data_IF_156822649989
#
_entry.id   IF_156822649989
#
_cell.length_a   1.000
_cell.length_b   1.000
_cell.length_c   1.000
_cell.angle_alpha   90.00
_cell.angle_beta   90.00
_cell.angle_gamma   90.00
#
_symmetry.space_group_name_H-M   'P 1'
#
loop_
_entity.id
_entity.type
_entity.pdbx_description
1 polymer ?
#
# COMPACT_ATOMS: atom_id res chain seq x y z
N UNK A 1 -11.60 11.85 58.16
CA UNK A 1 -11.29 11.01 58.52
C UNK A 1 -12.59 9.92 58.35
N UNK A 2 -12.35 9.28 56.97
CA UNK A 2 -13.53 8.65 56.50
C UNK A 2 -13.13 7.41 55.87
N UNK A 3 -11.64 7.13 55.06
CA UNK A 3 -11.52 6.07 54.46
C UNK A 3 -10.62 4.62 55.69
N UNK A 4 -10.99 4.99 56.26
CA UNK A 4 -10.34 3.66 57.38
C UNK A 4 -11.08 2.67 57.85
N UNK A 5 -12.68 3.22 57.65
CA UNK A 5 -13.27 2.02 58.21
C UNK A 5 -14.13 1.43 56.80
N UNK A 6 -14.30 2.02 55.64
CA UNK A 6 -14.70 1.23 54.55
C UNK A 6 -14.48 -0.29 54.25
N UNK A 7 -13.45 -0.39 54.52
CA UNK A 7 -12.60 -1.73 53.99
C UNK A 7 -12.99 -3.06 54.88
N UNK A 8 -13.09 -3.43 56.18
CA UNK A 8 -13.56 -4.03 56.71
C UNK A 8 -14.97 -4.65 57.26
N UNK A 9 -16.08 -3.40 56.22
CA UNK A 9 -17.40 -3.41 56.02
C UNK A 9 -17.33 -4.03 54.20
N UNK A 10 -16.77 -3.72 53.62
CA UNK A 10 -16.57 -4.31 52.30
C UNK A 10 -16.55 -5.87 51.90
N UNK A 11 -15.48 -6.11 53.19
CA UNK A 11 -15.02 -7.69 53.38
C UNK A 11 -15.58 -8.77 53.95
N UNK A 12 -16.82 -7.96 54.33
CA UNK A 12 -17.70 -8.80 55.21
C UNK A 12 -18.38 -9.75 54.48
N UNK A 13 -18.08 -11.08 55.16
CA UNK A 13 -19.02 -12.36 54.11
C UNK A 13 -18.65 -12.30 52.32
N UNK A 14 -17.04 -12.38 52.29
CA UNK A 14 -16.96 -12.21 50.39
C UNK A 14 -17.05 -13.83 50.24
N UNK A 15 -16.83 -14.84 51.47
CA UNK A 15 -17.13 -15.95 50.36
C UNK A 15 -18.57 -16.52 50.64
N UNK A 16 -19.68 -16.42 51.01
CA UNK A 16 -21.07 -16.66 50.79
C UNK A 16 -21.32 -16.39 49.70
N UNK A 17 -20.72 -14.22 49.50
CA UNK A 17 -21.25 -13.87 48.20
C UNK A 17 -20.33 -14.45 46.61
N UNK A 18 -19.34 -14.79 46.67
CA UNK A 18 -18.29 -15.49 46.12
C UNK A 18 -19.12 -16.92 45.66
N UNK A 19 -19.39 -18.23 46.58
CA UNK A 19 -19.99 -19.12 46.10
C UNK A 19 -21.63 -18.52 45.64
N UNK A 20 -22.62 -18.05 45.91
CA UNK A 20 -23.10 -17.50 45.32
C UNK A 20 -23.04 -16.83 44.09
N UNK A 21 -22.45 -16.61 43.00
CA UNK A 21 -22.17 -16.04 42.34
C UNK A 21 -21.48 -17.14 41.10
N UNK A 22 -20.49 -18.12 41.97
CA UNK A 22 -20.14 -19.12 41.07
C UNK A 22 -21.88 -20.06 41.09
N UNK A 23 -22.59 -20.58 41.66
CA UNK A 23 -23.34 -20.82 41.79
C UNK A 23 -24.35 -20.60 40.55
N UNK A 24 -24.38 -19.09 40.60
CA UNK A 24 -24.90 -18.84 39.68
C UNK A 24 -24.23 -19.20 38.29
N UNK A 25 -23.10 -19.23 38.36
CA UNK A 25 -22.63 -19.18 36.64
C UNK A 25 -22.52 -20.49 36.51
N UNK A 26 -22.65 -21.35 37.49
CA UNK A 26 -22.89 -23.00 37.00
C UNK A 26 -24.42 -23.23 36.67
N UNK A 27 -25.16 -22.88 37.57
CA UNK A 27 -26.39 -23.00 36.72
C UNK A 27 -26.86 -22.40 35.44
N UNK A 28 -26.61 -21.32 35.34
CA UNK A 28 -26.49 -20.39 33.75
C UNK A 28 -25.12 -19.80 33.50
N UNK A 29 -24.42 -20.65 32.67
CA UNK A 29 -22.94 -20.15 32.14
C UNK A 29 -23.00 -19.30 30.99
N UNK A 30 -22.85 -17.97 31.23
CA UNK A 30 -22.96 -16.67 30.86
C UNK A 30 -21.48 -16.92 29.81
N UNK A 31 -21.39 -17.35 28.27
CA UNK A 31 -20.81 -17.06 27.26
C UNK A 31 -19.79 -15.77 27.55
N UNK A 32 -18.53 -15.70 27.56
CA UNK A 32 -18.38 -14.53 27.28
C UNK A 32 -18.63 -13.55 26.24
N UNK A 33 -18.72 -12.20 26.23
CA UNK A 33 -19.07 -11.19 25.29
C UNK A 33 -18.07 -11.51 24.03
N UNK A 34 -18.81 -11.28 23.30
CA UNK A 34 -17.86 -11.34 21.69
C UNK A 34 -17.39 -9.81 21.05
N UNK A 35 -16.49 -9.94 20.30
CA UNK A 35 -16.08 -8.35 19.62
C UNK A 35 -17.51 -8.05 18.86
N UNK A 36 -17.45 -6.81 18.34
CA UNK A 36 -18.33 -6.58 17.60
C UNK A 36 -18.18 -6.77 15.85
N UNK A 37 -17.08 -7.52 15.46
CA UNK A 37 -17.08 -7.28 14.53
C UNK A 37 -16.94 -8.81 13.81
N UNK A 38 -17.04 -9.64 15.48
CA UNK A 38 -17.22 -11.48 15.30
C UNK A 38 -18.67 -11.38 15.52
N UNK A 39 -19.48 -10.88 15.95
CA UNK A 39 -20.95 -10.87 16.09
C UNK A 39 -21.61 -10.34 14.55
N UNK A 40 -20.85 -9.49 14.02
CA UNK A 40 -21.37 -9.23 12.52
C UNK A 40 -20.96 -10.53 11.68
N UNK A 41 -19.54 -10.81 11.78
CA UNK A 41 -19.31 -11.97 10.93
C UNK A 41 -20.68 -13.05 10.81
N UNK A 42 -20.79 -13.47 12.67
CA UNK A 42 -21.72 -14.80 12.57
C UNK A 42 -22.84 -14.44 12.17
N UNK A 43 -23.53 -12.79 12.22
CA UNK A 43 -24.84 -12.89 12.21
C UNK A 43 -25.12 -12.81 10.29
N UNK A 44 -23.56 -12.48 9.61
CA UNK A 44 -23.83 -12.72 8.52
C UNK A 44 -23.84 -14.09 8.17
N UNK A 45 -23.03 -15.22 8.47
CA UNK A 45 -22.92 -16.20 8.12
C UNK A 45 -24.46 -17.14 8.69
N UNK A 46 -25.24 -16.94 9.39
CA UNK A 46 -26.44 -16.78 9.90
C UNK A 46 -27.88 -16.99 8.81
N UNK A 47 -27.66 -15.85 8.16
CA UNK A 47 -28.25 -15.21 7.72
C UNK A 47 -28.40 -16.13 5.86
N UNK A 48 -27.03 -16.26 5.47
CA UNK A 48 -26.62 -17.38 4.50
C UNK A 48 -26.87 -18.88 4.65
N UNK A 49 -26.24 -19.26 5.96
CA UNK A 49 -26.79 -20.56 6.12
C UNK A 49 -27.39 -21.37 7.57
N UNK A 50 -28.64 -20.84 8.16
CA UNK A 50 -29.19 -21.47 9.12
C UNK A 50 -29.02 -22.62 9.09
N UNK A 51 -28.88 -23.63 8.39
CA UNK A 51 -29.16 -24.97 8.42
C UNK A 51 -27.62 -25.44 9.09
N UNK A 52 -26.41 -24.60 8.82
CA UNK A 52 -25.31 -25.20 9.22
C UNK A 52 -25.06 -24.61 10.45
N UNK A 53 -25.39 -23.46 11.33
CA UNK A 53 -25.52 -23.31 12.56
C UNK A 53 -25.80 -24.23 13.35
N UNK A 54 -26.98 -24.82 12.99
CA UNK A 54 -27.76 -25.78 13.69
C UNK A 54 -27.29 -26.73 13.65
N UNK A 55 -26.30 -27.39 12.45
CA UNK A 55 -25.73 -28.95 12.58
C UNK A 55 -24.33 -28.36 13.72
N UNK A 56 -24.32 -27.11 13.39
CA UNK A 56 -23.11 -26.99 14.25
C UNK A 56 -23.31 -26.82 16.10
N UNK A 57 -24.64 -26.47 16.42
CA UNK A 57 -24.55 -26.47 17.97
C UNK A 57 -25.25 -27.82 18.36
N UNK A 58 -26.09 -28.87 17.49
CA UNK A 58 -26.00 -29.47 18.27
C UNK A 58 -25.22 -30.94 17.89
N UNK A 59 -25.08 -32.06 18.62
CA UNK A 59 -24.69 -33.22 18.55
C UNK A 59 -24.55 -33.81 16.71
N UNK A 60 -23.74 -33.82 16.26
CA UNK A 60 -24.11 -34.78 14.76
C UNK A 60 -23.44 -36.71 15.30
N UNK A 61 -24.80 -37.55 15.38
CA UNK A 61 -24.56 -38.89 16.29
C UNK A 61 -23.85 -39.72 14.97
N UNK A 62 -23.84 -39.30 13.58
CA UNK A 62 -23.05 -40.31 12.77
C UNK A 62 -22.15 -40.04 12.36
N UNK A 63 -21.42 -38.45 13.04
CA UNK A 63 -19.94 -38.35 12.52
C UNK A 63 -19.48 -38.91 14.15
N UNK A 64 -20.09 -38.49 15.20
CA UNK A 64 -19.46 -39.27 16.35
C UNK A 64 -19.07 -40.80 16.59
N UNK A 65 -20.15 -41.53 16.02
CA UNK A 65 -20.34 -42.81 15.39
C UNK A 65 -18.67 -43.53 14.70
N UNK A 66 -18.57 -42.14 13.36
CA UNK A 66 -17.31 -42.55 12.65
C UNK A 66 -15.99 -42.20 13.33
N UNK A 67 -15.90 -41.06 14.47
CA UNK A 67 -15.33 -40.60 15.18
C UNK A 67 -14.49 -41.30 16.14
N UNK A 68 -15.51 -42.38 16.73
CA UNK A 68 -14.89 -43.82 17.75
C UNK A 68 -14.31 -44.61 17.22
N UNK A 69 -14.75 -44.83 15.72
CA UNK A 69 -14.21 -46.02 14.99
C UNK A 69 -12.47 -45.53 14.31
N UNK A 70 -11.92 -44.11 13.76
CA UNK A 70 -11.23 -44.00 13.34
C UNK A 70 -10.17 -44.08 14.45
N UNK A 71 -9.06 -44.63 14.72
CA UNK A 71 -7.84 -44.96 16.23
C UNK A 71 -6.72 -44.38 14.84
N UNK A 72 -6.02 -43.51 15.08
CA UNK A 72 -4.78 -42.99 14.60
C UNK A 72 -3.53 -43.51 15.52
N UNK A 73 -3.14 -44.18 14.61
CA UNK A 73 -1.61 -44.86 15.57
C UNK A 73 -0.08 -44.09 14.76
N UNK A 74 0.20 -43.17 15.56
CA UNK A 74 1.17 -42.20 14.88
C UNK A 74 2.86 -43.26 15.32
N UNK A 75 2.80 -44.09 14.32
CA UNK A 75 4.10 -44.57 14.28
C UNK A 75 5.84 -43.93 14.17
N UNK A 76 5.72 -42.53 14.06
CA UNK A 76 6.01 -41.97 13.75
C UNK A 76 7.60 -41.64 14.84
N UNK A 77 8.40 -41.28 15.10
CA UNK A 77 9.34 -40.79 15.66
C UNK A 77 8.88 -39.27 16.09
N UNK A 78 8.90 -38.90 16.93
CA UNK A 78 8.56 -37.33 16.82
C UNK A 78 9.33 -36.65 16.57
N UNK A 79 8.82 -35.92 15.92
CA UNK A 79 9.32 -35.03 14.74
C UNK A 79 9.78 -33.38 15.53
N UNK A 80 10.87 -33.81 15.71
CA UNK A 80 11.95 -32.65 16.56
C UNK A 80 11.59 -31.49 15.28
N UNK A 81 10.55 -30.67 15.85
CA UNK A 81 10.10 -29.35 15.56
C UNK A 81 11.47 -28.29 15.83
N UNK A 82 12.17 -28.32 14.42
CA UNK A 82 13.49 -27.30 14.78
C UNK A 82 12.67 -26.22 14.85
N UNK A 83 12.33 -25.22 15.42
CA UNK A 83 11.97 -24.52 15.99
C UNK A 83 12.34 -23.60 14.91
N UNK A 84 11.53 -23.10 13.18
CA UNK A 84 11.98 -22.61 12.78
C UNK A 84 11.14 -20.91 13.27
N UNK A 85 11.81 -20.64 14.28
CA UNK A 85 12.13 -18.96 14.43
C UNK A 85 13.11 -18.87 13.71
N UNK A 86 12.89 -18.67 12.31
CA UNK A 86 13.71 -17.81 11.72
C UNK A 86 13.56 -16.67 12.44
N UNK A 87 14.67 -16.00 11.98
CA UNK A 87 15.48 -14.66 12.85
C UNK A 87 14.13 -14.13 13.25
N UNK A 88 13.79 -13.63 14.11
CA UNK A 88 12.36 -12.52 14.22
C UNK A 88 13.36 -10.91 13.79
N UNK A 89 12.14 -10.10 12.81
CA UNK A 89 13.00 -9.14 12.26
C UNK A 89 14.12 -8.39 12.69
N UNK A 90 14.86 -8.31 12.62
CA UNK A 90 16.79 -7.79 13.56
C UNK A 90 15.95 -5.94 12.98
N UNK A 91 15.12 -5.45 12.18
CA UNK A 91 14.51 -4.30 11.77
C UNK A 91 13.15 -3.95 12.53
N UNK A 92 13.26 -3.61 13.53
CA UNK A 92 11.84 -3.33 14.59
C UNK A 92 11.52 -2.02 13.47
N UNK A 93 11.95 -1.14 12.31
CA UNK A 93 11.68 -0.39 11.78
C UNK A 93 9.78 -0.31 10.76
N UNK A 94 9.66 0.77 11.58
CA UNK A 94 7.77 0.80 10.47
C UNK A 94 8.51 1.10 8.84
N UNK A 95 7.97 -0.04 8.02
CA UNK A 95 8.05 0.34 6.50
C UNK A 95 7.02 1.36 6.15
N UNK A 96 7.56 2.57 5.97
CA UNK A 96 7.55 3.76 5.16
C UNK A 96 6.70 3.10 4.06
N UNK A 97 5.58 4.70 4.57
CA UNK A 97 4.30 4.03 3.20
C UNK A 97 4.53 4.49 1.41
N UNK A 98 4.22 3.50 1.30
CA UNK A 98 4.57 2.99 -0.60
C UNK A 98 4.41 3.87 -0.94
N UNK A 99 5.41 4.47 -2.35
CA UNK A 99 5.53 5.60 -3.28
C UNK A 99 4.30 5.31 -3.97
N UNK A 100 3.85 4.37 -4.30
CA UNK A 100 2.89 3.90 -5.67
C UNK A 100 1.66 3.26 -4.74
N UNK A 101 1.49 2.69 -3.73
CA UNK A 101 0.29 2.48 -2.92
C UNK A 101 0.35 1.18 -3.18
N UNK A 102 1.59 0.08 -3.50
CA UNK A 102 1.53 -0.64 -3.36
C UNK A 102 3.31 -1.30 -2.76
N UNK A 103 3.28 -1.95 -1.82
CA UNK A 103 4.57 -1.86 -1.10
C UNK A 103 5.98 -2.31 -1.67
N UNK A 104 6.63 -1.62 -1.83
CA UNK A 104 8.02 -1.77 -2.81
C UNK A 104 9.00 -3.08 -1.91
N UNK A 105 9.25 -3.80 -2.88
CA UNK A 105 9.43 -5.43 -2.69
C UNK A 105 11.20 -4.90 -2.47
N UNK A 106 11.33 -4.92 -0.61
CA UNK A 106 12.78 -5.01 -0.28
C UNK A 106 13.35 -5.80 -0.44
N UNK A 107 13.36 -6.86 -1.18
CA UNK A 107 14.09 -8.58 -1.61
C UNK A 107 14.98 -8.05 -2.90
N UNK A 108 15.65 -8.69 -3.13
CA UNK A 108 16.61 -8.76 -3.94
C UNK A 108 15.44 -8.90 -5.36
N UNK A 109 15.60 -8.30 -6.30
CA UNK A 109 14.66 -8.26 -7.66
C UNK A 109 15.43 -9.48 -8.19
N UNK A 110 14.64 -10.43 -8.83
CA UNK A 110 15.17 -11.97 -9.52
C UNK A 110 15.62 -11.84 -10.83
N UNK A 111 16.96 -12.17 -11.73
CA UNK A 111 17.09 -11.47 -12.87
C UNK A 111 16.32 -11.78 -14.11
N UNK A 112 15.53 -11.13 -14.63
CA UNK A 112 14.25 -11.48 -15.85
C UNK A 112 13.40 -11.03 -14.95
N UNK A 113 13.25 -9.60 -13.98
CA UNK A 113 11.75 -9.41 -13.57
C UNK A 113 12.66 -7.86 -13.27
N UNK A 114 11.26 -6.80 -12.90
CA UNK A 114 11.36 -5.61 -12.85
C UNK A 114 10.55 -5.01 -11.61
N UNK A 115 11.03 -4.10 -11.06
CA UNK A 115 10.55 -3.35 -9.48
C UNK A 115 9.50 -3.00 -10.38
N UNK A 116 8.52 -2.21 -9.83
CA UNK A 116 7.28 -0.90 -10.55
C UNK A 116 7.57 0.10 -10.28
N UNK A 117 8.51 0.24 -9.81
CA UNK A 117 9.32 1.60 -9.69
C UNK A 117 10.06 1.97 -10.51
N UNK A 118 11.17 1.02 -10.69
CA UNK A 118 12.05 0.70 -11.69
C UNK A 118 11.41 1.20 -13.11
N UNK A 119 10.01 0.49 -13.23
CA UNK A 119 9.64 0.29 -14.49
C UNK A 119 8.80 1.42 -14.82
N UNK A 120 8.39 2.63 -13.83
CA UNK A 120 7.69 3.49 -14.23
C UNK A 120 9.11 4.46 -14.22
N UNK A 121 10.01 4.68 -13.49
CA UNK A 121 11.23 5.54 -13.98
C UNK A 121 11.64 5.56 -15.34
N UNK A 122 11.99 3.79 -15.70
CA UNK A 122 12.09 3.34 -17.68
C UNK A 122 10.77 4.00 -18.46
N UNK A 123 10.24 3.87 -18.33
CA UNK A 123 9.20 4.70 -19.44
C UNK A 123 9.12 6.36 -19.39
N UNK A 124 9.36 6.98 -17.95
CA UNK A 124 9.49 8.39 -18.32
C UNK A 124 10.43 8.58 -18.88
N UNK A 125 11.85 7.81 -18.74
CA UNK A 125 13.24 8.24 -19.22
C UNK A 125 13.41 8.21 -20.76
N UNK A 126 12.60 6.99 -21.17
CA UNK A 126 11.92 6.75 -22.79
C UNK A 126 11.39 7.85 -23.03
N UNK A 127 10.10 8.21 -22.75
CA UNK A 127 9.59 9.41 -22.94
C UNK A 127 10.00 10.42 -23.31
N UNK A 128 10.87 11.27 -22.41
CA UNK A 128 11.18 12.24 -22.23
C UNK A 128 12.77 12.17 -23.22
N UNK A 129 13.21 11.03 -23.74
CA UNK A 129 14.19 11.07 -24.56
C UNK A 129 14.36 9.65 -25.00
N UNK A 130 13.62 8.67 -26.40
CA UNK A 130 13.52 7.82 -26.54
C UNK A 130 15.05 7.24 -27.30
N UNK A 131 15.80 8.12 -28.55
CA UNK A 131 16.90 7.82 -28.43
C UNK A 131 18.09 7.68 -27.41
N UNK A 132 17.87 8.11 -26.29
CA UNK A 132 18.66 8.24 -25.15
C UNK A 132 18.51 6.90 -24.72
N UNK A 133 17.46 6.29 -24.32
CA UNK A 133 16.86 5.39 -23.71
C UNK A 133 15.98 3.83 -24.81
N UNK A 134 16.61 3.61 -25.69
CA UNK A 134 15.76 2.33 -26.97
C UNK A 134 15.71 1.08 -25.78
N UNK A 135 14.27 0.72 -26.11
CA UNK A 135 14.19 -0.72 -25.96
C UNK A 135 15.86 -1.21 -25.69
N UNK A 136 16.09 -1.55 -26.44
CA UNK A 136 17.37 -2.51 -26.55
C UNK A 136 18.75 -2.40 -25.87
N UNK A 137 18.84 -0.86 -24.81
CA UNK A 137 19.63 -0.67 -23.60
C UNK A 137 18.50 -1.31 -22.36
N UNK A 138 17.29 -0.50 -22.24
CA UNK A 138 16.92 -0.94 -21.23
C UNK A 138 16.58 -2.29 -20.85
N UNK A 139 16.70 -3.00 -21.90
CA UNK A 139 16.59 -4.59 -21.50
C UNK A 139 18.25 -5.43 -21.19
N UNK A 140 18.89 -4.73 -22.13
CA UNK A 140 20.23 -5.03 -21.28
C UNK A 140 21.01 -5.06 -19.97
N UNK A 141 20.55 -3.63 -19.89
CA UNK A 141 20.73 -3.22 -18.27
C UNK A 141 20.25 -3.97 -17.26
N UNK A 142 18.41 -4.41 -17.27
CA UNK A 142 17.83 -4.96 -16.42
C UNK A 142 17.73 -6.27 -16.75
N UNK A 143 18.39 -6.79 -17.66
CA UNK A 143 18.20 -8.75 -18.12
C UNK A 143 16.84 -8.73 -18.24
N UNK A 144 16.19 -8.16 -19.29
CA UNK A 144 14.70 -7.90 -19.51
C UNK A 144 14.98 -8.84 -20.48
N UNK A 145 13.64 -9.45 -21.30
CA UNK A 145 12.71 -9.70 -22.61
C UNK A 145 12.75 -8.55 -23.21
N UNK A 146 13.58 -8.68 -24.30
CA UNK A 146 13.77 -6.70 -25.48
C UNK A 146 12.07 -7.16 -25.91
N UNK A 147 11.29 -7.67 -26.43
CA UNK A 147 10.03 -7.52 -27.32
C UNK A 147 9.09 -7.54 -25.83
N UNK A 148 8.98 -8.19 -24.80
CA UNK A 148 8.39 -7.38 -23.65
C UNK A 148 8.57 -6.03 -23.00
N UNK A 149 9.58 -5.42 -23.46
CA UNK A 149 10.23 -4.08 -23.05
C UNK A 149 9.36 -3.30 -24.30
N UNK A 150 9.76 -3.29 -24.98
CA UNK A 150 9.05 -2.48 -26.90
C UNK A 150 7.33 -2.38 -26.16
N UNK A 151 7.30 -3.74 -25.62
CA UNK A 151 5.89 -3.34 -26.23
C UNK A 151 4.93 -2.34 -24.63
N UNK A 152 5.75 -3.06 -23.99
CA UNK A 152 5.57 -1.85 -22.66
C UNK A 152 5.60 -0.39 -22.63
N UNK A 153 6.67 -0.30 -23.54
CA UNK A 153 7.07 1.00 -23.82
C UNK A 153 6.21 1.57 -24.95
N UNK A 154 5.52 1.00 -25.98
CA UNK A 154 4.90 1.34 -26.76
C UNK A 154 3.29 1.42 -26.29
N UNK A 155 3.16 0.27 -25.50
CA UNK A 155 1.36 0.64 -25.13
C UNK A 155 1.27 1.53 -23.48
N UNK A 156 2.48 1.54 -22.70
CA UNK A 156 2.59 2.43 -21.17
C UNK A 156 2.69 3.40 -21.30
N UNK A 157 2.34 4.66 -20.71
CA UNK A 157 2.38 5.99 -20.79
C UNK A 157 2.48 6.59 -19.38
N UNK A 158 3.36 7.41 -18.43
CA UNK A 158 3.34 8.06 -17.38
C UNK A 158 2.58 9.56 -18.13
N UNK A 159 1.67 9.53 -17.04
CA UNK A 159 0.79 11.27 -16.77
C UNK A 159 1.73 12.36 -17.06
N UNK A 160 1.40 13.06 -17.94
CA UNK A 160 1.96 14.70 -17.79
C UNK A 160 0.95 15.15 -17.97
N UNK A 161 1.21 16.22 -16.70
CA UNK A 161 1.13 17.23 -15.60
C UNK A 161 0.54 18.39 -16.93
N UNK A 162 -0.46 18.86 -17.63
CA UNK A 162 -0.67 19.84 -18.66
C UNK A 162 -1.33 20.84 -17.89
N UNK A 163 -0.64 22.17 -17.32
CA UNK A 163 -1.60 23.36 -16.87
C UNK A 163 -1.66 24.39 -17.61
N UNK A 164 -3.01 24.46 -18.14
CA UNK A 164 -3.37 25.45 -18.64
C UNK A 164 -2.94 26.98 -18.63
N UNK A 165 -2.50 27.61 -19.88
CA UNK A 165 -2.24 29.07 -19.77
C UNK A 165 -2.62 29.89 -19.40
N UNK A 166 -4.07 29.96 -19.26
CA UNK A 166 -4.94 31.19 -18.32
C UNK A 166 -4.76 30.97 -16.99
N UNK A 167 -3.94 29.52 -16.27
CA UNK A 167 -3.81 29.62 -14.83
C UNK A 167 -2.20 30.26 -14.64
N UNK A 168 -1.49 30.68 -15.51
CA UNK A 168 -0.17 31.21 -15.44
C UNK A 168 -0.79 32.77 -15.37
N UNK A 169 -1.56 33.00 -15.74
CA UNK A 169 -1.46 34.72 -16.16
C UNK A 169 -2.25 35.10 -14.61
N UNK A 170 -3.34 34.39 -13.84
CA UNK A 170 -3.99 34.72 -12.88
C UNK A 170 -2.48 34.91 -11.50
N UNK A 171 -1.71 33.87 -11.56
CA UNK A 171 -0.75 33.99 -10.46
C UNK A 171 0.67 33.60 -10.77
N UNK A 172 1.65 34.74 -10.97
CA UNK A 172 2.70 35.25 -11.39
C UNK A 172 3.74 33.65 -11.40
N UNK A 173 3.32 33.35 -10.08
CA UNK A 173 4.62 32.27 -9.60
C UNK A 173 3.70 30.97 -9.25
N UNK A 174 2.75 30.76 -10.39
CA UNK A 174 2.34 29.26 -10.11
C UNK A 174 3.44 27.92 -10.19
N UNK A 175 3.87 28.06 -11.55
CA UNK A 175 5.08 26.97 -12.04
C UNK A 175 6.03 26.72 -10.61
N UNK A 176 6.11 27.62 -9.56
CA UNK A 176 7.03 27.60 -8.89
C UNK A 176 5.99 27.34 -7.79
N UNK A 177 5.02 27.29 -7.37
CA UNK A 177 4.29 26.76 -6.63
C UNK A 177 4.05 25.18 -6.82
N UNK A 178 3.39 25.19 -7.85
CA UNK A 178 3.33 23.60 -8.26
C UNK A 178 4.31 22.56 -8.20
N UNK A 179 5.78 23.34 -8.77
CA UNK A 179 7.33 22.74 -8.23
C UNK A 179 7.54 22.05 -7.05
N UNK A 180 7.16 23.20 -6.23
CA UNK A 180 7.51 23.03 -4.37
C UNK A 180 6.18 22.14 -3.99
N UNK A 181 5.21 22.07 -4.40
CA UNK A 181 4.33 20.69 -4.20
C UNK A 181 4.52 19.40 -4.57
N UNK A 182 5.27 19.43 -6.01
CA UNK A 182 5.17 17.98 -6.45
C UNK A 182 6.62 17.63 -5.82
N UNK A 183 7.23 18.33 -5.41
CA UNK A 183 8.94 17.85 -4.58
C UNK A 183 8.47 17.49 -3.13
N UNK A 184 7.43 18.37 -2.86
CA UNK A 184 6.93 18.40 -1.21
C UNK A 184 6.11 16.80 -1.57
N UNK A 185 5.82 16.30 -2.28
CA UNK A 185 4.63 14.71 -2.14
C UNK A 185 5.25 13.74 -2.20
N UNK A 186 6.65 13.34 -2.53
CA UNK A 186 7.55 12.31 -3.03
C UNK A 186 7.08 11.78 -4.38
N UNK A 187 6.89 12.51 -4.76
CA UNK A 187 6.20 11.66 -6.39
C UNK A 187 7.29 11.67 -7.09
N UNK A 188 7.61 10.99 -8.15
CA UNK A 188 8.29 10.68 -8.97
C UNK A 188 8.67 12.25 -9.58
N UNK A 189 9.70 12.85 -9.72
CA UNK A 189 9.46 14.43 -9.92
C UNK A 189 10.37 14.29 -11.63
N UNK A 190 10.34 12.88 -12.13
CA UNK A 190 11.58 13.33 -13.39
C UNK A 190 10.44 13.94 -14.65
N UNK A 191 9.16 13.99 -14.52
CA UNK A 191 8.20 14.10 -15.44
C UNK A 191 7.66 15.31 -15.99
N UNK A 192 8.37 16.25 -14.86
CA UNK A 192 7.27 17.66 -15.44
C UNK A 192 8.19 18.85 -16.27
N UNK A 193 7.64 18.23 -17.35
CA UNK A 193 8.03 19.36 -18.77
C UNK A 193 7.17 20.54 -18.03
N UNK A 194 7.59 21.73 -17.26
CA UNK A 194 6.95 22.94 -17.09
C UNK A 194 7.31 23.69 -18.15
N UNK A 195 6.51 24.47 -18.83
CA UNK A 195 6.34 25.09 -20.49
C UNK A 195 7.65 25.79 -20.44
N UNK A 196 8.60 25.66 -21.34
CA UNK A 196 9.73 26.92 -21.04
C UNK A 196 8.75 28.01 -21.72
N UNK A 197 8.62 29.57 -21.25
CA UNK A 197 8.76 30.95 -21.89
C UNK A 197 9.22 30.93 -23.31
N UNK A 198 8.54 30.86 -24.38
CA UNK A 198 8.91 30.98 -25.85
C UNK A 198 9.29 32.63 -26.04
N UNK A 199 10.53 33.03 -25.88
CA UNK A 199 11.36 33.99 -26.00
C UNK A 199 10.82 34.65 -27.16
N UNK A 200 9.49 35.48 -27.92
CA UNK A 200 9.35 36.09 -29.11
C UNK A 200 10.20 36.54 -29.47
N UNK A 201 10.79 36.42 -30.84
CA UNK A 201 11.78 36.57 -31.23
C UNK A 201 11.34 38.18 -32.18
N UNK A 202 12.05 39.26 -31.64
CA UNK A 202 11.88 40.38 -32.15
C UNK A 202 12.42 40.90 -33.42
N UNK A 203 11.82 40.45 -34.19
CA UNK A 203 12.29 41.27 -35.79
C UNK A 203 12.46 42.75 -35.82
N UNK A 204 13.37 43.69 -35.09
CA UNK A 204 13.21 44.30 -35.61
C UNK A 204 14.00 45.29 -36.68
N UNK A 205 12.75 45.06 -37.81
CA UNK A 205 12.77 46.38 -38.95
C UNK A 205 13.49 47.31 -38.68
N UNK A 206 14.49 47.99 -39.57
CA UNK A 206 15.04 49.07 -38.89
C UNK A 206 14.36 49.84 -40.15
N UNK A 207 13.44 51.27 -39.44
CA UNK A 207 13.39 52.41 -41.18
C UNK A 207 14.44 53.13 -41.25
N UNK A 208 14.37 53.54 -42.62
CA UNK A 208 16.06 54.15 -43.20
C UNK A 208 15.28 55.69 -42.55
N UNK A 209 16.76 56.27 -43.10
CA UNK A 209 16.23 57.49 -43.16
C UNK A 209 17.66 58.10 -44.64
N UNK A 210 17.13 59.07 -45.39
CA UNK A 210 17.55 59.47 -46.31
C UNK A 210 18.64 60.36 -46.59
N UNK A 211 19.57 60.86 -47.84
CA UNK A 211 20.20 61.94 -47.84
C UNK A 211 21.64 61.85 -47.39
N UNK A 212 22.70 62.22 -48.14
CA UNK A 212 23.10 62.63 -49.38
C UNK A 212 24.60 62.86 -50.18
N UNK A 213 24.94 63.27 -51.12
CA UNK A 213 26.14 63.20 -51.16
C UNK A 213 26.88 62.11 -52.47
N UNK A 214 26.57 62.30 -53.45
CA UNK A 214 27.67 63.19 -54.45
C UNK A 214 29.32 62.72 -54.94
N UNK A 215 29.33 62.36 -56.33
CA UNK A 215 30.78 62.49 -56.75
C UNK A 215 30.94 61.15 -57.09
N UNK A 216 31.63 61.03 -58.44
CA UNK A 216 32.91 60.97 -59.33
C UNK A 216 33.60 59.47 -59.08
N UNK A 217 33.72 58.68 -59.70
CA UNK A 217 34.20 58.41 -60.99
C UNK A 217 33.87 57.11 -61.56
#
# INVERSE_FOLDING_TARGET
>A
MGQRITRPFRNFNVENRAAKVLERQQKTPKAAPKHATTVDAISHMQLDQAQISNDVENKNERLHEHLKQIYVDSKDSPIEIKSSRGALPLSRRAVGDPELGVMDVDSEVPKGRSSLKTLMELISRHQTDPSGYPATTIAKDHSLDEAAVQNVLTHFKVMQLHLPKEMYKETKNMGKIVAEQLKASNFVTSSVKLGQKEEAGETKSIPGNPDTGESKT
#
